data_IF_912904153472
#
_entry.id   IF_912904153472
#
_cell.length_a   1.000
_cell.length_b   1.000
_cell.length_c   1.000
_cell.angle_alpha   90.00
_cell.angle_beta   90.00
_cell.angle_gamma   90.00
#
_symmetry.space_group_name_H-M   'P 1'
#
loop_
_entity.id
_entity.type
_entity.pdbx_description
1 polymer ?
#
# COMPACT_ATOMS: atom_id res chain seq x y z
N UNK A 1 -19.64 -9.81 -14.25
CA UNK A 1 -19.34 -9.02 -13.51
C UNK A 1 -17.68 -8.85 -14.45
N UNK A 2 -17.16 -7.40 -15.13
CA UNK A 2 -15.93 -7.22 -15.75
C UNK A 2 -15.06 -7.52 -14.66
N UNK A 3 -13.72 -7.50 -15.21
CA UNK A 3 -12.83 -7.02 -14.48
C UNK A 3 -12.23 -5.41 -14.37
N UNK A 4 -11.37 -4.75 -13.69
CA UNK A 4 -11.18 -3.78 -14.08
C UNK A 4 -9.26 -3.69 -13.23
N UNK A 5 -8.17 -3.07 -13.58
CA UNK A 5 -7.17 -3.30 -12.89
C UNK A 5 -6.58 -2.11 -12.87
N UNK A 6 -6.39 -1.65 -11.12
CA UNK A 6 -6.09 0.04 -11.04
C UNK A 6 -5.13 -0.19 -10.51
N UNK A 7 -3.50 0.83 -10.80
CA UNK A 7 -2.90 0.86 -10.87
C UNK A 7 -2.60 2.32 -9.98
N UNK A 8 -1.80 2.21 -8.80
CA UNK A 8 -1.88 2.80 -7.53
C UNK A 8 -0.83 3.44 -7.56
N UNK A 9 0.14 4.18 -8.73
CA UNK A 9 0.74 4.95 -9.32
C UNK A 9 1.71 5.81 -8.24
N UNK A 10 3.14 6.24 -7.68
CA UNK A 10 3.88 6.17 -7.20
C UNK A 10 3.46 7.70 -6.17
N UNK A 11 2.41 8.19 -6.26
CA UNK A 11 1.83 9.61 -5.89
C UNK A 11 0.79 8.96 -5.01
N UNK A 12 0.18 7.77 -5.13
CA UNK A 12 -0.89 6.96 -4.89
C UNK A 12 -0.95 7.31 -3.37
N UNK A 13 0.09 6.63 -2.62
CA UNK A 13 0.53 6.06 -1.04
C UNK A 13 1.48 7.73 -0.13
N UNK A 14 2.02 8.04 -1.03
CA UNK A 14 2.87 9.45 -0.84
C UNK A 14 2.85 10.37 -1.48
N UNK A 15 2.33 11.46 -1.17
CA UNK A 15 2.41 12.51 -1.99
C UNK A 15 3.92 12.94 -1.71
N UNK A 16 4.32 13.83 -3.13
CA UNK A 16 5.61 14.91 -3.00
C UNK A 16 5.53 15.68 -1.54
N UNK A 17 6.41 15.30 -0.87
CA UNK A 17 7.24 15.97 0.17
C UNK A 17 6.30 15.37 1.58
N UNK A 18 6.06 14.68 1.61
CA UNK A 18 5.11 14.16 3.07
C UNK A 18 6.47 12.95 3.60
N UNK A 19 6.50 13.13 4.87
CA UNK A 19 7.39 12.00 5.48
C UNK A 19 6.53 10.21 5.45
N UNK A 20 7.56 9.58 5.34
CA UNK A 20 6.89 7.74 4.82
C UNK A 20 6.37 6.84 6.11
N UNK A 21 5.26 7.74 6.93
CA UNK A 21 4.74 7.34 7.87
C UNK A 21 3.76 6.55 7.58
N UNK A 22 3.19 5.78 8.83
CA UNK A 22 1.93 4.89 8.59
C UNK A 22 0.62 6.03 8.31
N UNK A 23 0.69 6.82 8.93
CA UNK A 23 -0.42 8.07 9.11
C UNK A 23 -0.57 8.53 7.67
N UNK A 24 0.48 8.88 7.32
CA UNK A 24 0.31 9.53 5.78
C UNK A 24 -0.33 8.83 4.57
N UNK A 25 0.12 7.39 5.12
CA UNK A 25 -0.09 6.46 4.07
C UNK A 25 -1.32 5.59 4.14
N UNK A 26 -1.86 6.16 5.20
CA UNK A 26 -3.50 6.05 5.28
C UNK A 26 -4.18 6.69 5.25
N UNK A 27 -3.96 8.28 4.87
CA UNK A 27 -4.43 9.00 4.84
C UNK A 27 -4.62 9.19 3.78
N UNK A 28 -3.34 9.06 2.71
CA UNK A 28 -3.55 8.65 0.64
C UNK A 28 -4.78 7.45 0.30
N UNK A 29 -4.38 6.21 1.35
CA UNK A 29 -5.41 5.53 0.75
C UNK A 29 -7.00 5.77 1.23
N UNK A 30 -6.96 5.87 2.61
CA UNK A 30 -8.77 7.10 2.65
C UNK A 30 -9.12 8.10 1.69
N UNK A 31 -8.19 8.73 0.90
CA UNK A 31 -8.37 9.84 0.12
C UNK A 31 -9.27 8.67 -1.54
N UNK A 32 -8.26 7.64 -1.42
CA UNK A 32 -8.42 6.81 -2.36
C UNK A 32 -9.67 5.65 -2.24
N UNK A 33 -10.20 5.57 -1.20
CA UNK A 33 -10.94 4.09 -1.08
C UNK A 33 -12.42 4.31 -1.32
N UNK A 34 -12.98 5.52 -0.97
CA UNK A 34 -14.56 5.80 -1.84
C UNK A 34 -14.38 5.71 -3.14
N UNK A 35 -13.43 6.03 -4.05
CA UNK A 35 -13.55 5.67 -5.73
C UNK A 35 -13.53 3.99 -5.51
N UNK A 36 -12.18 3.49 -5.09
CA UNK A 36 -12.37 2.02 -5.14
C UNK A 36 -13.76 1.34 -4.76
N UNK A 37 -14.10 1.55 -3.81
CA UNK A 37 -15.70 0.76 -3.23
C UNK A 37 -16.68 1.16 -4.39
N UNK A 38 -16.86 2.21 -4.79
CA UNK A 38 -17.73 2.66 -5.99
C UNK A 38 -17.78 1.55 -6.94
N UNK A 39 -16.19 1.69 -7.34
CA UNK A 39 -15.75 0.78 -8.52
C UNK A 39 -16.15 -0.90 -8.50
N UNK A 40 -15.91 -1.11 -6.75
CA UNK A 40 -15.87 -2.63 -6.74
C UNK A 40 -17.91 -2.55 -6.69
N UNK A 41 -18.70 -1.71 -6.72
CA UNK A 41 -20.17 -2.54 -6.85
C UNK A 41 -20.35 -2.87 -8.27
N UNK A 42 -19.47 -2.50 -9.02
CA UNK A 42 -19.90 -2.65 -10.77
C UNK A 42 -18.61 -3.77 -11.39
N UNK A 43 -17.43 -3.64 -10.49
CA UNK A 43 -16.51 -4.67 -11.41
C UNK A 43 -16.01 -5.09 -10.71
N UNK A 44 -15.46 -6.41 -10.96
CA UNK A 44 -13.94 -7.07 -9.80
C UNK A 44 -12.87 -6.12 -10.06
N UNK A 45 -12.47 -5.79 -9.05
CA UNK A 45 -11.64 -4.61 -9.28
C UNK A 45 -10.34 -5.60 -8.56
N UNK A 46 -9.40 -5.39 -9.20
CA UNK A 46 -7.89 -5.85 -8.99
C UNK A 46 -6.62 -4.45 -8.93
N UNK A 47 -6.30 -4.26 -7.81
CA UNK A 47 -5.43 -3.78 -7.04
C UNK A 47 -3.67 -3.59 -7.43
N UNK A 48 -3.04 -2.69 -8.30
CA UNK A 48 -1.74 -3.37 -8.51
C UNK A 48 -1.15 -1.87 -7.90
N UNK A 49 -0.03 -2.30 -7.07
CA UNK A 49 0.94 -1.38 -6.19
C UNK A 49 2.47 -1.29 -6.81
N UNK A 50 3.16 0.04 -6.79
CA UNK A 50 4.52 -0.05 -6.62
C UNK A 50 4.99 0.33 -5.02
N UNK A 51 6.16 0.04 -4.37
CA UNK A 51 6.69 -0.05 -3.29
C UNK A 51 7.87 0.61 -3.02
N UNK A 52 8.65 1.49 -4.39
CA UNK A 52 9.59 2.36 -4.10
C UNK A 52 9.94 2.58 -3.03
N UNK A 53 9.49 3.69 -2.15
CA UNK A 53 9.54 4.52 -0.72
C UNK A 53 9.63 2.97 0.21
N UNK A 54 8.90 2.46 0.15
CA UNK A 54 8.54 1.84 1.13
C UNK A 54 9.72 0.72 1.42
N UNK A 55 10.30 0.10 0.34
CA UNK A 55 11.74 -0.32 0.19
C UNK A 55 12.89 0.44 0.84
N UNK A 56 12.90 1.66 0.20
CA UNK A 56 14.05 2.40 0.40
C UNK A 56 13.65 2.44 2.24
N UNK A 57 12.64 3.08 2.41
CA UNK A 57 12.99 3.10 4.07
C UNK A 57 13.25 1.89 4.73
N UNK A 58 12.75 0.74 4.55
CA UNK A 58 13.02 -0.44 5.03
C UNK A 58 14.98 -0.55 4.83
N UNK A 59 15.14 -0.56 3.84
CA UNK A 59 16.39 -0.31 3.43
C UNK A 59 17.34 0.72 4.64
N UNK A 60 16.58 1.55 4.54
CA UNK A 60 17.55 2.80 5.79
C UNK A 60 17.61 2.08 6.99
N UNK A 61 15.79 1.60 7.18
CA UNK A 61 16.17 0.92 8.98
C UNK A 61 17.22 0.17 8.97
N UNK A 62 17.64 -1.31 7.67
CA UNK A 62 18.14 -1.99 7.88
C UNK A 62 19.61 -1.70 8.17
N UNK A 63 20.13 -0.50 7.53
CA UNK A 63 21.46 0.17 7.61
C UNK A 63 21.35 0.56 8.88
N UNK A 64 20.53 0.98 9.26
CA UNK A 64 20.78 1.99 10.96
C UNK A 64 21.35 0.86 12.32
N UNK A 65 20.35 -0.18 12.22
CA UNK A 65 20.59 -1.48 13.29
C UNK A 65 21.50 -2.24 13.09
N UNK A 66 22.65 -2.13 13.54
CA UNK A 66 23.95 -2.95 12.76
C UNK A 66 23.83 -4.26 13.41
N UNK A 67 23.83 -4.42 14.65
CA UNK A 67 23.75 -5.91 15.45
C UNK A 67 23.08 -6.84 14.48
N UNK A 68 22.35 -6.94 13.90
CA UNK A 68 22.07 -7.88 12.81
C UNK A 68 22.24 -7.54 11.18
N UNK A 69 23.06 -8.36 10.43
CA UNK A 69 22.98 -7.90 8.74
C UNK A 69 21.91 -7.68 8.15
N UNK A 70 21.80 -6.41 7.40
CA UNK A 70 20.84 -5.88 6.59
C UNK A 70 20.27 -7.01 6.16
N UNK A 71 19.45 -7.21 5.45
CA UNK A 71 18.21 -8.03 4.99
C UNK A 71 18.59 -7.83 3.64
N UNK A 72 18.60 -9.00 2.87
CA UNK A 72 18.61 -8.67 1.40
C UNK A 72 17.20 -7.93 0.48
N UNK A 73 17.65 -7.50 -0.61
CA UNK A 73 16.40 -6.36 -1.19
C UNK A 73 15.44 -7.05 -1.37
N UNK A 74 15.04 -8.68 -1.86
CA UNK A 74 14.36 -9.12 -2.14
C UNK A 74 13.21 -9.28 -0.72
N UNK A 75 13.67 -9.65 0.11
CA UNK A 75 13.19 -9.80 1.40
C UNK A 75 12.59 -8.44 2.03
N UNK A 76 13.29 -7.53 1.39
CA UNK A 76 13.31 -6.13 2.14
C UNK A 76 11.36 -5.76 0.99
N UNK A 77 11.96 -6.31 -0.15
CA UNK A 77 10.90 -5.84 -1.18
C UNK A 77 9.12 -7.01 -1.07
N UNK A 78 9.55 -8.25 -0.53
CA UNK A 78 8.47 -9.02 0.02
C UNK A 78 7.69 -7.87 1.63
N UNK A 79 8.56 -7.31 2.39
CA UNK A 79 7.96 -6.73 3.48
C UNK A 79 7.24 -5.86 3.23
N UNK A 80 7.60 -5.15 2.06
CA UNK A 80 7.52 -3.76 1.63
C UNK A 80 5.38 -4.32 1.02
N UNK A 81 5.45 -5.40 0.21
CA UNK A 81 3.95 -5.78 -0.12
C UNK A 81 3.01 -6.34 1.28
N UNK A 82 3.16 -6.73 1.75
CA UNK A 82 2.74 -6.70 3.18
C UNK A 82 2.36 -5.74 4.07
N UNK A 83 3.35 -5.05 4.23
CA UNK A 83 2.82 -3.43 4.93
C UNK A 83 1.98 -2.72 3.52
N UNK A 84 2.17 -2.53 2.59
CA UNK A 84 1.01 -1.94 1.51
C UNK A 84 -0.54 -2.66 1.47
N UNK A 85 -0.17 -3.83 1.26
CA UNK A 85 -1.54 -4.82 1.35
C UNK A 85 -2.50 -4.66 2.54
N UNK A 86 -1.42 -4.63 3.49
CA UNK A 86 -2.08 -4.44 4.64
C UNK A 86 -3.32 -3.54 5.25
N UNK A 87 -2.25 -2.25 5.15
CA UNK A 87 -3.05 -1.07 5.12
C UNK A 87 -4.22 -0.56 4.19
N UNK A 88 -3.67 -1.24 2.78
CA UNK A 88 -5.18 -1.08 1.62
C UNK A 88 -6.16 -1.79 1.90
N UNK A 89 -6.15 -3.04 2.86
CA UNK A 89 -7.24 -3.65 2.73
C UNK A 89 -7.59 -3.50 4.29
N UNK A 90 -6.89 -2.83 5.14
CA UNK A 90 -7.41 -2.38 6.61
C UNK A 90 -8.60 -0.89 6.21
N UNK A 91 -8.01 -0.29 5.51
CA UNK A 91 -8.72 0.77 5.01
C UNK A 91 -9.61 0.73 4.17
N UNK A 92 -9.22 0.19 3.16
CA UNK A 92 -10.85 -0.12 2.02
C UNK A 92 -11.93 -0.95 2.92
N UNK A 93 -11.38 -1.83 4.05
CA UNK A 93 -12.46 -2.79 4.16
C UNK A 93 -13.26 -1.84 5.00
N UNK A 94 -12.58 -0.75 5.94
CA UNK A 94 -13.63 0.01 7.14
C UNK A 94 -14.56 0.71 6.43
N UNK A 95 -14.66 0.77 4.79
CA UNK A 95 -15.29 1.84 4.54
C UNK A 95 -16.49 1.26 3.26
N UNK A 96 -16.21 -0.05 3.33
CA UNK A 96 -17.06 -1.05 2.73
C UNK A 96 -17.07 -2.62 3.81
N UNK A 97 -17.80 -2.89 4.48
CA UNK A 97 -17.68 -3.67 5.34
C UNK A 97 -18.33 -5.14 4.92
N UNK A 98 -18.94 -4.37 3.57
CA UNK A 98 -20.09 -5.66 2.66
C UNK A 98 -19.00 -6.57 2.12
N UNK A 99 -17.99 -5.86 1.19
CA UNK A 99 -16.94 -6.35 0.49
C UNK A 99 -15.44 -6.40 1.15
N UNK A 100 -15.12 -7.81 1.19
CA UNK A 100 -13.81 -8.07 1.63
C UNK A 100 -13.05 -8.02 0.44
N UNK A 101 -11.47 -6.75 0.87
CA UNK A 101 -10.43 -7.41 0.29
C UNK A 101 -9.85 -8.56 0.64
N UNK A 102 -8.96 -9.05 -0.41
CA UNK A 102 -8.22 -10.31 -0.11
C UNK A 102 -6.61 -10.17 -0.78
#
# INVERSE_FOLDING_TARGET
MKTIVIDLGGNALLQRGEVLSAENQYKNIELMSETINKLAQEYRVVLVHGNGPQVGLLALQNLAYQAVPAYPLDILVAESQGMIGYMMMQKINQNNPTQAIT
#
